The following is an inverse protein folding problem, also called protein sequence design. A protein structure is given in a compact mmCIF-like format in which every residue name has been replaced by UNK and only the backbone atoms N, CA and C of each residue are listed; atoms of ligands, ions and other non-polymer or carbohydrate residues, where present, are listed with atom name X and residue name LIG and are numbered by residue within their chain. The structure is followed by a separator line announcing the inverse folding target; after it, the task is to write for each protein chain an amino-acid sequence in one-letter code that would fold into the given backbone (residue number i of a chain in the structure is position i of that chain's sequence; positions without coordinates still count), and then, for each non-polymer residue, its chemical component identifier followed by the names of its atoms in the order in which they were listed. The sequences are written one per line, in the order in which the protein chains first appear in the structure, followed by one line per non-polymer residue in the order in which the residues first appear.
data_IF_983332124332
#
_entry.id   IF_983332124332
#
_cell.length_a   1.000
_cell.length_b   1.000
_cell.length_c   1.000
_cell.angle_alpha   90.00
_cell.angle_beta   90.00
_cell.angle_gamma   90.00
#
_symmetry.space_group_name_H-M   'P 1'
#
loop_
_entity.id
_entity.type
_entity.pdbx_description
1 polymer ?
#
# COMPACT_ATOMS: atom_id res chain seq x y z
N UNK A 1 6.55 -0.48 32.44
CA UNK A 1 5.38 -1.60 30.81
C UNK A 1 4.67 -2.38 32.32
N UNK A 2 3.67 -1.99 31.58
CA UNK A 2 2.45 -3.37 32.03
C UNK A 2 2.65 -4.85 31.22
N UNK A 3 3.25 -5.30 32.22
CA UNK A 3 3.75 -6.88 31.45
C UNK A 3 2.08 -7.50 31.74
N UNK A 4 1.94 -7.68 29.84
CA UNK A 4 0.74 -8.46 29.26
C UNK A 4 1.01 -9.67 29.76
N UNK A 5 -0.02 -10.25 31.21
CA UNK A 5 -0.11 -11.42 31.52
C UNK A 5 -1.23 -12.09 30.44
N UNK A 6 -0.78 -13.20 29.57
CA UNK A 6 -1.11 -14.39 29.06
C UNK A 6 -2.02 -14.86 29.83
N UNK A 7 -3.62 -15.05 29.57
CA UNK A 7 -4.49 -15.41 30.48
C UNK A 7 -4.90 -16.56 29.39
N UNK A 8 -4.90 -16.78 27.78
CA UNK A 8 -5.58 -17.56 26.74
C UNK A 8 -5.49 -19.30 27.46
N UNK A 9 -4.30 -19.44 28.19
CA UNK A 9 -4.28 -20.71 28.65
C UNK A 9 -5.35 -21.22 29.92
N UNK A 10 -5.79 -20.16 31.02
CA UNK A 10 -6.66 -19.94 31.59
C UNK A 10 -8.38 -19.80 31.16
N UNK A 11 -8.37 -19.27 30.27
CA UNK A 11 -9.72 -19.32 29.26
C UNK A 11 -9.57 -20.41 29.09
N UNK A 12 -8.79 -21.37 28.50
CA UNK A 12 -9.66 -22.29 27.46
C UNK A 12 -9.36 -23.62 28.76
N UNK A 13 -8.80 -23.90 29.77
CA UNK A 13 -9.21 -24.34 30.28
C UNK A 13 -10.85 -24.60 31.38
N UNK A 14 -10.99 -23.31 31.23
CA UNK A 14 -12.41 -23.09 32.33
C UNK A 14 -13.81 -22.76 30.97
N UNK A 15 -13.43 -23.17 29.59
CA UNK A 15 -14.47 -23.14 28.38
C UNK A 15 -14.26 -24.75 28.14
N UNK A 16 -13.35 -25.11 28.22
CA UNK A 16 -13.19 -27.16 27.90
C UNK A 16 -13.93 -27.55 29.53
N UNK A 17 -14.15 -26.62 30.47
CA UNK A 17 -14.95 -27.43 31.97
C UNK A 17 -16.39 -27.11 31.55
N UNK A 18 -16.96 -25.79 30.91
CA UNK A 18 -18.40 -25.70 30.61
C UNK A 18 -18.83 -25.97 29.08
N UNK A 19 -17.85 -27.24 28.74
CA UNK A 19 -18.66 -27.54 27.23
C UNK A 19 -19.81 -28.71 26.92
N UNK A 20 -20.67 -27.90 27.42
CA UNK A 20 -22.27 -27.92 26.75
C UNK A 20 -22.85 -26.88 25.88
N UNK A 21 -21.70 -25.94 25.70
CA UNK A 21 -21.77 -25.14 24.48
C UNK A 21 -21.04 -25.60 23.31
N UNK A 22 -21.77 -26.24 22.25
CA UNK A 22 -21.05 -26.68 20.74
C UNK A 22 -20.64 -25.46 20.42
N UNK A 23 -19.70 -25.19 20.48
CA UNK A 23 -18.68 -23.95 19.07
C UNK A 23 -19.06 -24.62 18.26
N UNK A 24 -20.75 -24.39 18.15
CA UNK A 24 -20.51 -23.41 16.72
C UNK A 24 -19.33 -22.56 15.98
N UNK A 25 -18.10 -23.18 15.51
CA UNK A 25 -17.57 -22.48 14.63
C UNK A 25 -18.75 -21.62 13.93
N UNK A 26 -18.75 -20.47 13.88
CA UNK A 26 -19.72 -19.35 13.00
C UNK A 26 -19.44 -20.15 11.43
N UNK A 27 -19.95 -20.37 11.01
CA UNK A 27 -19.75 -20.81 9.48
C UNK A 27 -19.42 -19.92 9.16
N UNK A 28 -17.92 -19.63 8.54
CA UNK A 28 -17.29 -18.57 7.52
C UNK A 28 -18.05 -18.74 6.02
N UNK A 29 -19.20 -17.74 6.53
CA UNK A 29 -20.14 -18.39 5.25
C UNK A 29 -19.55 -17.74 3.90
N UNK A 30 -19.86 -19.03 2.99
CA UNK A 30 -18.67 -19.04 1.71
C UNK A 30 -18.51 -17.45 1.24
N UNK A 31 -19.41 -16.84 0.90
CA UNK A 31 -19.50 -15.72 0.66
C UNK A 31 -18.56 -14.89 1.19
N UNK A 32 -18.27 -14.78 2.82
CA UNK A 32 -17.52 -14.14 3.23
C UNK A 32 -15.62 -14.09 2.70
N UNK A 33 -15.96 -15.85 2.49
CA UNK A 33 -14.77 -16.69 1.97
C UNK A 33 -14.20 -15.80 0.37
N UNK A 34 -15.16 -15.54 -0.41
CA UNK A 34 -15.09 -15.12 -1.67
C UNK A 34 -14.37 -13.52 -1.68
N UNK A 35 -15.18 -12.82 -0.62
CA UNK A 35 -14.71 -11.30 -0.38
C UNK A 35 -13.25 -11.31 -0.02
N UNK A 36 -12.67 -12.27 1.25
CA UNK A 36 -11.47 -11.90 1.56
C UNK A 36 -10.41 -12.68 0.33
N UNK A 37 -10.64 -13.32 -0.21
CA UNK A 37 -10.10 -13.59 -1.57
C UNK A 37 -9.83 -12.41 -2.39
N UNK A 38 -10.79 -12.26 -2.96
CA UNK A 38 -10.65 -10.82 -3.63
C UNK A 38 -10.12 -9.64 -3.54
N UNK A 39 -10.54 -8.83 -1.80
CA UNK A 39 -9.58 -8.36 -1.32
C UNK A 39 -8.40 -8.70 -1.22
N UNK A 40 -7.53 -9.65 -0.84
CA UNK A 40 -6.21 -10.33 -0.94
C UNK A 40 -5.86 -10.54 -2.61
N UNK A 41 -6.55 -10.69 -3.42
CA UNK A 41 -6.08 -10.60 -4.74
C UNK A 41 -5.52 -9.19 -5.25
N UNK A 42 -5.95 -7.91 -4.34
CA UNK A 42 -6.02 -6.72 -4.93
C UNK A 42 -5.06 -6.56 -3.93
N UNK A 43 -4.91 -6.60 -2.90
CA UNK A 43 -3.47 -6.30 -1.92
C UNK A 43 -2.05 -6.70 -2.73
N UNK A 44 -2.21 -8.44 -3.19
CA UNK A 44 -1.74 -8.61 -4.34
C UNK A 44 -0.73 -7.99 -5.12
N UNK A 45 -1.68 -7.54 -5.66
CA UNK A 45 -1.28 -6.68 -6.99
C UNK A 45 -0.68 -5.21 -6.59
N UNK A 46 -1.53 -4.76 -5.53
CA UNK A 46 -1.05 -3.51 -4.88
C UNK A 46 0.38 -3.34 -4.19
N UNK A 47 0.73 -4.40 -3.85
CA UNK A 47 2.41 -4.80 -3.42
C UNK A 47 3.02 -5.22 -4.72
N UNK A 48 2.80 -5.76 -5.48
CA UNK A 48 3.55 -5.94 -6.68
C UNK A 48 4.10 -4.68 -7.38
N UNK A 49 2.36 -3.88 -7.19
CA UNK A 49 2.78 -2.38 -8.03
C UNK A 49 3.98 -1.58 -7.39
N UNK A 50 3.45 -1.62 -6.14
CA UNK A 50 4.87 -0.60 -4.53
C UNK A 50 6.42 -1.23 -4.85
N UNK A 51 6.50 -2.68 -5.25
CA UNK A 51 7.74 -3.42 -5.63
C UNK A 51 8.62 -2.78 -6.92
N UNK A 52 7.67 -2.52 -7.80
CA UNK A 52 8.15 -2.31 -8.92
C UNK A 52 8.22 -1.21 -9.05
N UNK A 53 7.50 -0.02 -8.44
CA UNK A 53 7.78 1.00 -8.11
C UNK A 53 9.08 1.72 -7.37
N UNK A 54 9.39 0.67 -6.32
CA UNK A 54 10.67 1.36 -5.77
C UNK A 54 12.11 1.03 -6.86
N UNK A 55 11.81 -0.07 -7.28
CA UNK A 55 12.76 -0.50 -8.64
C UNK A 55 12.72 0.61 -9.45
N UNK A 56 11.58 1.23 -10.11
CA UNK A 56 11.40 2.57 -11.03
C UNK A 56 12.16 3.57 -10.52
N UNK A 57 11.46 3.65 -8.71
CA UNK A 57 12.37 5.17 -8.28
C UNK A 57 13.77 4.89 -8.50
N UNK A 58 14.73 3.96 -7.63
CA UNK A 58 16.05 3.79 -7.60
C UNK A 58 16.46 3.91 -9.38
N UNK A 59 16.05 3.23 -10.44
CA UNK A 59 16.54 3.91 -11.73
C UNK A 59 16.24 5.25 -12.49
N UNK A 60 14.99 5.53 -11.76
CA UNK A 60 14.64 7.31 -12.30
C UNK A 60 15.61 8.39 -11.71
N UNK A 61 16.25 7.68 -10.59
CA UNK A 61 16.66 8.46 -9.74
C UNK A 61 18.75 8.63 -9.94
N UNK A 62 18.62 7.97 -10.87
CA UNK A 62 20.13 7.47 -11.42
C UNK A 62 20.09 8.68 -12.82
N UNK A 63 21.87 9.74 -12.19
CA UNK A 63 21.62 10.34 -13.74
C UNK A 63 22.69 9.87 -14.19
N UNK A 64 23.00 9.06 -14.65
CA UNK A 64 24.21 7.80 -15.53
C UNK A 64 23.98 8.73 -16.59
N UNK A 65 25.20 8.60 -17.34
CA UNK A 65 25.17 9.22 -18.74
C UNK A 65 25.43 8.53 -19.82
N UNK A 66 26.55 6.73 -19.61
CA UNK A 66 26.92 5.89 -19.82
C UNK A 66 25.86 4.76 -19.98
N UNK A 67 25.10 4.50 -18.72
CA UNK A 67 23.79 3.19 -19.09
C UNK A 67 23.02 3.91 -18.83
N UNK A 68 22.18 3.45 -20.12
CA UNK A 68 20.80 3.97 -20.58
C UNK A 68 19.52 2.79 -19.96
N UNK A 69 19.22 3.14 -18.63
CA UNK A 69 17.98 2.43 -18.33
C UNK A 69 17.15 2.99 -18.99
N UNK A 70 16.41 3.63 -19.57
CA UNK A 70 15.72 3.92 -20.55
C UNK A 70 14.80 2.58 -21.25
N UNK A 71 15.33 1.51 -21.29
CA UNK A 71 14.14 0.24 -21.80
C UNK A 71 13.69 -0.27 -20.73
N UNK A 72 14.36 0.06 -19.53
CA UNK A 72 13.99 -0.81 -17.84
C UNK A 72 12.80 -0.13 -17.75
N UNK A 73 13.22 1.31 -17.73
CA UNK A 73 12.17 2.27 -17.18
C UNK A 73 11.20 2.42 -18.02
N UNK A 74 10.70 2.75 -19.19
CA UNK A 74 9.83 1.98 -20.25
C UNK A 74 9.01 0.86 -20.02
N UNK A 75 9.55 -0.23 -19.81
CA UNK A 75 8.78 -1.36 -18.96
C UNK A 75 8.35 -1.59 -17.97
N UNK A 76 9.21 -0.86 -16.65
CA UNK A 76 8.65 -0.82 -15.86
C UNK A 76 7.48 -0.07 -15.42
N UNK A 77 7.46 1.61 -16.27
CA UNK A 77 6.47 2.18 -16.29
C UNK A 77 5.07 1.48 -16.93
N UNK A 78 5.39 0.88 -17.66
CA UNK A 78 4.28 0.06 -18.54
C UNK A 78 3.19 -1.14 -18.22
N UNK A 79 4.78 -1.96 -16.96
CA UNK A 79 3.95 -2.90 -16.05
C UNK A 79 3.11 -2.06 -15.00
N UNK A 80 3.60 -0.79 -14.58
CA UNK A 80 2.90 -0.40 -13.29
C UNK A 80 1.60 0.12 -13.61
N UNK A 81 1.59 0.67 -15.08
CA UNK A 81 0.14 1.57 -15.72
C UNK A 81 -0.70 0.05 -15.75
N UNK A 82 -0.22 -1.14 -16.39
CA UNK A 82 -1.09 -1.89 -16.16
C UNK A 82 -1.81 -2.47 -14.77
N UNK A 83 -0.61 -3.00 -14.13
CA UNK A 83 -1.05 -3.36 -12.83
C UNK A 83 -2.42 -1.87 -12.17
N UNK A 84 -1.78 -0.71 -11.66
CA UNK A 84 -2.55 0.21 -11.97
C UNK A 84 -3.84 0.85 -12.16
N UNK A 85 -4.33 0.25 -13.68
CA UNK A 85 -5.54 0.23 -13.95
C UNK A 85 -6.35 -1.30 -13.58
N UNK A 86 -5.63 -2.64 -13.76
CA UNK A 86 -5.87 -3.63 -13.87
C UNK A 86 -6.41 -3.61 -12.15
N UNK A 87 -5.69 -2.96 -11.07
CA UNK A 87 -5.76 -2.87 -9.34
C UNK A 87 -7.46 -1.91 -9.14
N UNK A 88 -7.51 -0.74 -9.51
CA UNK A 88 -8.21 0.23 -10.15
C UNK A 88 -9.65 -0.02 -10.49
N UNK A 89 -9.80 -0.98 -11.41
CA UNK A 89 -11.38 -1.88 -11.84
C UNK A 89 -11.18 -2.93 -10.90
N UNK A 90 -10.42 -3.71 -10.49
CA UNK A 90 -10.97 -4.55 -9.68
C UNK A 90 -11.91 -4.30 -8.42
N UNK A 91 -10.61 -2.75 -7.46
CA UNK A 91 -11.52 -2.27 -6.86
C UNK A 91 -12.61 -1.79 -6.91
N UNK A 92 -13.52 -1.09 -8.52
CA UNK A 92 -14.69 -0.60 -8.38
C UNK A 92 -15.62 -2.37 -8.40
N UNK A 93 -14.92 -3.10 -8.73
CA UNK A 93 -15.62 -4.65 -9.20
C UNK A 93 -16.05 -4.95 -7.97
N UNK A 94 -15.10 -5.19 -6.90
CA UNK A 94 -15.79 -5.16 -5.34
C UNK A 94 -16.12 -4.45 -4.63
N UNK A 95 -16.08 -3.23 -4.84
CA UNK A 95 -17.35 -2.39 -4.15
C UNK A 95 -18.22 -2.72 -4.74
N UNK A 96 -19.17 -2.72 -6.11
CA UNK A 96 -19.74 -3.16 -6.47
C UNK A 96 -20.93 -4.31 -6.27
N UNK A 97 -19.61 -5.29 -6.25
CA UNK A 97 -19.75 -6.48 -5.18
C UNK A 97 -20.34 -6.50 -3.75
N UNK A 98 -20.05 -5.52 -3.04
CA UNK A 98 -19.68 -5.34 -1.38
C UNK A 98 -21.30 -4.49 -1.26
N UNK A 99 -21.61 -3.69 -2.46
CA UNK A 99 -22.74 -2.72 -2.14
C UNK A 99 -24.14 -3.22 -2.90
N UNK A 100 -24.04 -4.03 -3.55
CA UNK A 100 -25.00 -5.05 -4.02
C UNK A 100 -25.42 -6.12 -3.07
N UNK A 101 -24.76 -6.66 -2.02
CA UNK A 101 -24.71 -7.71 -0.86
C UNK A 101 -25.41 -7.47 -0.27
N UNK A 102 -26.28 -7.84 0.30
CA UNK A 102 -27.32 -7.54 1.30
C UNK A 102 -26.39 -8.30 2.99
N UNK A 103 -25.92 -7.22 3.34
CA UNK A 103 -25.50 -7.96 4.39
C UNK A 103 -26.33 -8.43 6.12
N UNK A 104 -26.27 -9.19 6.52
CA UNK A 104 -27.16 -9.72 7.30
C UNK A 104 -26.34 -9.04 8.56
N UNK A 105 -24.61 -8.58 9.09
CA UNK A 105 -24.70 -7.90 9.79
C UNK A 105 -23.96 -6.51 9.67
N UNK A 106 -24.37 -5.89 9.57
CA UNK A 106 -24.14 -4.18 9.62
C UNK A 106 -22.11 -3.96 10.29
N UNK A 107 -22.27 -4.51 11.47
CA UNK A 107 -20.75 -5.10 11.07
C UNK A 107 -19.41 -5.25 10.05
N UNK A 108 -20.12 -6.38 9.30
CA UNK A 108 -19.50 -6.90 7.82
C UNK A 108 -19.51 -6.07 7.56
N UNK A 109 -20.68 -5.38 6.96
CA UNK A 109 -20.64 -4.25 5.69
C UNK A 109 -19.74 -3.17 6.28
N UNK A 110 -19.85 -2.62 7.08
CA UNK A 110 -18.38 -1.84 7.34
C UNK A 110 -17.12 -2.23 7.44
N UNK A 111 -16.81 -3.48 7.88
CA UNK A 111 -15.39 -4.29 7.55
C UNK A 111 -14.91 -3.93 6.02
N UNK A 112 -16.20 -4.15 5.50
CA UNK A 112 -16.16 -4.43 3.84
C UNK A 112 -15.53 -3.24 3.51
N UNK A 113 -16.64 -2.15 3.76
CA UNK A 113 -16.50 -1.08 3.48
C UNK A 113 -14.93 -0.16 3.78
N UNK A 114 -14.15 -0.26 5.20
CA UNK A 114 -13.25 -0.44 5.63
C UNK A 114 -12.13 -0.30 4.90
N UNK A 115 -11.72 -1.97 4.23
CA UNK A 115 -11.04 -2.43 3.29
C UNK A 115 -11.46 -1.71 1.77
N UNK A 116 -11.80 -1.34 1.40
CA UNK A 116 -12.32 -0.54 -0.12
C UNK A 116 -11.69 0.51 0.33
N UNK A 117 -12.19 1.18 1.39
CA UNK A 117 -11.29 2.44 1.73
C UNK A 117 -9.78 2.62 1.96
N UNK A 118 -8.96 1.67 2.55
CA UNK A 118 -8.06 1.20 2.65
C UNK A 118 -6.90 0.72 1.15
N UNK A 119 -8.02 0.02 0.31
CA UNK A 119 -7.44 -0.33 -0.78
C UNK A 119 -7.04 0.76 -1.61
N UNK A 120 -8.29 1.81 -1.38
CA UNK A 120 -8.34 3.00 -2.57
C UNK A 120 -7.00 4.20 -1.93
N UNK A 121 -7.03 4.16 -0.17
CA UNK A 121 -5.68 4.85 0.10
C UNK A 121 -4.84 4.52 -0.53
N UNK A 122 -4.38 3.35 -0.72
CA UNK A 122 -2.99 2.90 -1.24
C UNK A 122 -3.00 2.86 -2.35
N UNK A 123 -3.91 2.57 -3.43
CA UNK A 123 -3.61 2.84 -4.41
C UNK A 123 -3.56 4.05 -5.05
N UNK A 124 -3.98 5.56 -4.33
CA UNK A 124 -3.87 6.77 -4.53
C UNK A 124 -2.51 6.77 -4.19
N UNK A 125 -1.44 6.68 -3.08
CA UNK A 125 -0.89 6.72 -2.83
C UNK A 125 0.68 5.96 -3.49
N UNK A 126 0.21 5.21 -4.17
CA UNK A 126 1.31 4.02 -5.51
C UNK A 126 0.97 5.34 -6.51
N UNK A 127 -0.19 5.63 -6.89
CA UNK A 127 -0.78 6.39 -8.31
C UNK A 127 0.58 7.82 -7.96
N UNK A 128 0.19 8.69 -6.80
CA UNK A 128 0.92 9.54 -6.79
C UNK A 128 2.21 9.24 -6.53
N UNK A 129 2.80 8.61 -5.82
CA UNK A 129 4.26 8.43 -5.96
C UNK A 129 5.04 7.99 -7.77
N UNK A 130 4.34 7.23 -8.37
CA UNK A 130 4.33 7.16 -9.37
C UNK A 130 4.64 8.15 -10.71
N UNK A 131 3.43 9.02 -10.04
CA UNK A 131 3.16 10.37 -10.97
C UNK A 131 4.86 11.48 -10.60
N UNK A 132 4.84 11.13 -9.22
CA UNK A 132 6.22 11.96 -8.98
C UNK A 132 7.63 11.67 -9.23
N UNK A 133 7.99 10.26 -9.62
CA UNK A 133 8.85 9.59 -10.23
C UNK A 133 9.30 9.90 -11.36
N UNK A 134 7.76 9.86 -12.37
CA UNK A 134 7.92 10.11 -13.75
C UNK A 134 8.44 11.53 -13.92
N UNK A 135 7.93 12.76 -13.41
CA UNK A 135 8.34 13.54 -13.52
C UNK A 135 9.13 14.15 -13.31
N UNK A 136 10.02 13.73 -12.17
CA UNK A 136 11.46 13.48 -11.22
C UNK A 136 12.40 12.71 -12.53
N UNK A 137 11.86 12.06 -13.54
CA UNK A 137 12.93 11.10 -14.27
C UNK A 137 12.66 12.51 -15.48
N UNK A 138 11.61 12.59 -15.92
CA UNK A 138 11.27 13.94 -16.98
C UNK A 138 12.24 14.83 -16.59
N UNK A 139 12.54 15.34 -16.03
CA UNK A 139 13.14 16.84 -15.22
C UNK A 139 14.45 16.03 -15.40
N UNK A 140 15.13 15.29 -14.94
CA UNK A 140 16.23 14.80 -14.52
C UNK A 140 16.80 14.54 -16.52
N UNK A 141 15.88 14.34 -17.10
CA UNK A 141 16.28 14.12 -18.44
C UNK A 141 16.55 15.56 -19.55
N UNK A 142 15.52 15.92 -18.59
CA UNK A 142 15.32 17.57 -19.21
C UNK A 142 17.23 18.04 -19.26
N UNK A 143 17.74 18.19 -18.03
CA UNK A 143 18.59 18.82 -17.55
C UNK A 143 19.92 18.25 -17.54
N UNK A 144 19.77 16.81 -18.13
CA UNK A 144 20.88 16.18 -18.75
C UNK A 144 21.33 16.56 -20.21
N UNK A 145 19.93 16.88 -21.01
CA UNK A 145 19.82 17.31 -21.99
C UNK A 145 20.88 18.44 -22.30
N UNK A 146 20.11 19.61 -21.64
CA UNK A 146 20.24 20.95 -21.63
C UNK A 146 21.84 20.73 -21.40
N UNK A 147 22.77 20.27 -20.32
CA UNK A 147 24.01 20.47 -20.12
C UNK A 147 24.50 19.68 -21.43
N UNK A 148 24.02 18.62 -22.06
CA UNK A 148 24.25 18.22 -23.16
C UNK A 148 24.52 19.34 -24.00
N UNK A 149 23.69 19.92 -24.30
CA UNK A 149 23.35 21.43 -25.30
C UNK A 149 24.65 22.13 -25.49
N UNK A 150 24.86 22.39 -23.98
CA UNK A 150 25.92 22.87 -23.30
C UNK A 150 26.95 22.60 -23.99
N UNK A 151 27.81 21.44 -23.55
CA UNK A 151 28.62 21.05 -23.65
C UNK A 151 29.33 20.43 -25.41
N UNK A 152 28.08 19.71 -25.73
CA UNK A 152 28.59 19.47 -27.12
C UNK A 152 29.04 20.09 -28.26
N UNK A 153 28.04 21.62 -28.21
CA UNK A 153 28.65 22.75 -29.53
C UNK A 153 30.07 23.06 -29.65
N UNK A 154 30.64 22.86 -28.56
CA UNK A 154 32.08 23.45 -28.76
C UNK A 154 33.80 22.65 -29.18
N UNK A 155 32.97 21.29 -29.57
CA UNK A 155 34.04 20.09 -30.38
C UNK A 155 34.40 19.85 -31.58
N UNK A 156 33.27 20.69 -32.49
CA UNK A 156 33.74 20.92 -33.74
C UNK A 156 34.09 21.83 -34.21
N UNK A 157 34.58 22.96 -33.57
CA UNK A 157 35.62 24.17 -33.60
C UNK A 157 36.91 24.22 -32.88
N UNK A 158 37.34 23.35 -32.29
CA UNK A 158 38.38 23.65 -31.84
C UNK A 158 39.92 22.94 -32.76
N UNK A 159 39.51 24.00 -34.39
CA UNK A 159 40.65 24.27 -34.86
C UNK A 159 41.69 25.13 -34.36
N UNK A 160 42.79 25.39 -33.45
CA UNK A 160 43.71 26.14 -32.91
C UNK A 160 43.91 27.47 -32.90
N UNK A 161 43.44 28.45 -31.64
CA UNK A 161 44.86 29.33 -31.39
C UNK A 161 45.42 28.58 -30.41
N UNK A 162 46.75 28.76 -30.21
CA UNK A 162 47.41 28.04 -29.46
C UNK A 162 47.80 29.59 -27.78
N UNK A 163 48.03 29.23 -27.12
CA UNK A 163 49.22 29.20 -25.95
C UNK A 163 48.93 28.51 -24.83
N UNK A 164 50.33 27.97 -24.35
CA UNK A 164 50.70 27.26 -23.26
C UNK A 164 51.09 25.84 -22.95
N UNK A 165 51.71 25.65 -23.83
CA UNK A 165 52.72 24.08 -23.33
C UNK A 165 54.15 24.11 -24.31
N UNK A 166 54.80 24.39 -23.45
CA UNK A 166 56.68 24.91 -23.46
C UNK A 166 57.23 22.95 -24.20
N UNK A 167 57.61 23.17 -25.59
CA UNK A 167 58.49 22.38 -25.41
C UNK A 167 59.80 22.92 -26.79
N UNK A 168 60.71 22.73 -25.54
CA UNK A 168 61.92 23.49 -26.54
C UNK A 168 62.44 22.15 -27.88
N UNK A 169 62.96 22.53 -28.69
CA UNK A 169 63.58 21.65 -29.73
C UNK A 169 63.88 22.45 -30.90
N UNK A 170 65.31 22.65 -31.36
CA UNK A 170 66.17 23.26 -32.39
C UNK A 170 65.48 23.42 -33.36
N UNK A 171 66.14 24.49 -34.41
CA UNK A 171 65.86 24.79 -35.87
C UNK A 171 66.31 23.33 -36.63
N UNK A 172 66.23 22.63 -37.57
CA UNK A 172 66.46 22.77 -39.03
C UNK A 172 65.68 22.78 -39.97
N UNK A 173 65.73 23.36 -41.09
CA UNK A 173 64.97 23.71 -42.35
C UNK A 173 65.39 22.36 -43.25
N UNK A 174 64.05 22.20 -44.26
CA UNK A 174 63.61 21.93 -45.55
C UNK A 174 62.36 21.53 -46.19
N UNK A 175 62.31 21.59 -47.41
CA UNK A 175 60.89 21.12 -47.83
C UNK A 175 60.82 20.12 -48.08
N UNK A 176 59.67 19.45 -48.68
CA UNK A 176 59.27 18.87 -49.67
C UNK A 176 58.36 17.21 -48.97
N UNK A 177 57.23 17.35 -49.68
CA UNK A 177 56.26 15.87 -50.40
C UNK A 177 55.23 15.37 -49.20
N UNK A 178 54.47 15.22 -49.74
CA UNK A 178 52.96 14.18 -49.60
C UNK A 178 53.90 13.15 -48.94
N UNK A 179 52.90 12.65 -47.73
CA UNK A 179 52.36 11.10 -47.74
C UNK A 179 51.30 11.00 -46.72
N UNK A 180 50.28 10.32 -47.16
CA UNK A 180 49.36 9.74 -46.45
C UNK A 180 49.91 8.63 -45.41
N UNK A 181 49.99 8.89 -44.49
CA UNK A 181 50.32 7.99 -43.01
C UNK A 181 48.69 7.53 -42.38
N UNK A 182 48.15 6.87 -42.22
CA UNK A 182 46.83 5.99 -41.98
C UNK A 182 46.68 5.30 -40.37
N UNK A 183 46.73 6.41 -39.15
CA UNK A 183 46.62 5.40 -37.84
C UNK A 183 45.69 6.13 -37.02
N UNK A 184 44.34 6.93 -37.24
CA UNK A 184 43.59 7.00 -36.40
C UNK A 184 43.29 5.91 -35.71
N UNK A 185 43.44 5.80 -34.24
CA UNK A 185 42.87 4.67 -33.89
C UNK A 185 41.36 5.34 -33.31
N UNK A 186 40.57 4.10 -33.77
CA UNK A 186 39.05 4.36 -33.76
C UNK A 186 38.61 4.00 -32.38
N UNK A 187 38.31 5.18 -31.51
CA UNK A 187 37.89 5.13 -30.41
C UNK A 187 36.49 5.75 -31.31
N UNK A 188 35.49 4.51 -31.75
CA UNK A 188 34.34 4.61 -31.93
C UNK A 188 33.41 4.89 -30.75
N UNK A 189 33.22 6.53 -30.76
CA UNK A 189 32.32 7.16 -29.89
C UNK A 189 31.00 7.35 -30.63
N UNK A 190 30.54 6.39 -30.17
CA UNK A 190 29.08 6.50 -31.37
C UNK A 190 28.58 8.21 -31.47
N UNK A 191 27.86 7.80 -32.99
CA UNK A 191 28.17 9.60 -33.72
C UNK A 191 26.18 10.23 -32.51
N UNK A 192 27.45 11.66 -32.09
CA UNK A 192 26.49 12.51 -31.10
C UNK A 192 25.01 12.64 -31.94
N UNK A 193 24.67 11.87 -32.72
CA UNK A 193 22.92 12.31 -33.10
C UNK A 193 22.25 11.16 -32.78
N UNK A 194 22.86 10.04 -32.83
CA UNK A 194 22.23 8.73 -32.56
C UNK A 194 21.25 8.89 -31.41
N UNK A 195 22.85 9.35 -30.05
CA UNK A 195 22.30 9.78 -28.63
C UNK A 195 21.55 10.29 -28.26
N UNK A 196 21.27 11.66 -29.11
CA UNK A 196 20.22 12.33 -29.18
C UNK A 196 18.63 12.01 -29.53
N UNK A 197 18.89 11.60 -30.14
CA UNK A 197 17.56 10.95 -30.79
C UNK A 197 16.56 9.94 -29.98
N UNK A 198 17.80 8.94 -29.40
CA UNK A 198 16.81 8.02 -28.31
C UNK A 198 16.44 8.69 -27.00
N UNK A 199 17.31 9.78 -26.88
CA UNK A 199 16.65 10.70 -25.63
C UNK A 199 15.53 11.33 -25.82
N UNK A 200 15.28 11.99 -26.79
CA UNK A 200 14.24 13.23 -27.38
C UNK A 200 12.67 11.47 -27.17
N UNK A 201 12.89 10.68 -28.07
CA UNK A 201 11.98 9.59 -27.74
C UNK A 201 11.61 9.06 -26.34
N UNK A 202 12.91 9.08 -25.67
CA UNK A 202 12.23 8.42 -24.31
C UNK A 202 11.69 9.41 -23.58
N UNK A 203 12.16 10.94 -23.67
CA UNK A 203 11.67 12.03 -23.17
C UNK A 203 9.75 12.03 -23.49
N UNK A 204 9.76 11.98 -24.93
CA UNK A 204 8.25 11.87 -25.32
C UNK A 204 7.31 10.29 -24.83
N UNK A 205 7.92 8.97 -24.42
CA UNK A 205 7.33 8.16 -24.02
C UNK A 205 7.12 8.31 -22.31
N UNK A 206 8.01 9.26 -21.38
CA UNK A 206 7.47 9.47 -20.23
C UNK A 206 6.27 10.92 -20.11
N UNK A 207 6.32 11.12 -20.82
CA UNK A 207 5.11 12.77 -21.40
C UNK A 207 4.06 11.96 -21.31
N UNK A 208 3.68 10.81 -22.86
CA UNK A 208 2.53 10.30 -23.12
C UNK A 208 2.34 9.01 -21.68
N UNK A 209 2.93 8.49 -21.09
CA UNK A 209 2.95 7.67 -19.78
C UNK A 209 2.36 8.87 -18.75
N UNK A 210 2.90 9.91 -18.29
CA UNK A 210 1.97 10.95 -17.58
C UNK A 210 0.81 11.23 -17.89
N UNK A 211 0.64 11.43 -19.30
CA UNK A 211 -1.32 11.72 -19.99
C UNK A 211 -1.66 11.07 -19.69
N UNK A 212 -1.27 9.58 -20.48
CA UNK A 212 -2.48 8.15 -19.89
C UNK A 212 -2.57 8.32 -18.29
N UNK A 213 -1.74 8.44 -17.51
CA UNK A 213 -1.89 8.16 -16.11
C UNK A 213 -2.70 9.16 -15.55
N UNK A 214 -3.30 10.15 -16.03
CA UNK A 214 -3.93 11.42 -15.55
C UNK A 214 -5.28 10.68 -15.71
N UNK A 215 -5.80 10.13 -16.16
CA UNK A 215 -6.93 9.68 -15.95
C UNK A 215 -7.26 8.28 -15.33
N UNK A 216 -6.27 8.08 -14.99
CA UNK A 216 -6.20 6.58 -13.34
C UNK A 216 -6.19 7.58 -12.07
N UNK A 217 -5.29 8.49 -12.23
CA UNK A 217 -4.99 9.56 -11.27
C UNK A 217 -6.18 10.21 -10.95
N UNK A 218 -7.24 10.52 -12.00
CA UNK A 218 -7.96 11.55 -11.96
C UNK A 218 -9.49 10.79 -10.91
N UNK A 219 -9.33 9.19 -11.41
CA UNK A 219 -10.42 8.65 -10.70
C UNK A 219 -9.95 8.11 -9.76
N UNK A 220 -8.90 7.73 -9.52
CA UNK A 220 -8.35 7.60 -7.92
C UNK A 220 -8.38 8.57 -7.14
N UNK A 221 -8.05 10.19 -7.37
CA UNK A 221 -8.05 11.08 -6.62
C UNK A 221 -9.50 11.41 -6.24
N UNK A 222 -11.04 11.42 -7.27
CA UNK A 222 -12.26 10.82 -6.86
C UNK A 222 -12.21 9.97 -5.71
N UNK A 223 -11.56 8.82 -5.98
CA UNK A 223 -11.95 8.26 -4.44
C UNK A 223 -11.71 8.99 -3.35
N UNK A 224 -10.37 9.79 -2.90
CA UNK A 224 -10.14 10.25 -2.08
C UNK A 224 -11.27 11.34 -1.70
N UNK A 225 -11.59 12.16 -2.63
CA UNK A 225 -12.48 13.26 -2.36
C UNK A 225 -13.89 12.43 -2.03
N UNK A 226 -14.25 11.69 -2.43
CA UNK A 226 -15.54 10.74 -2.12
C UNK A 226 -15.85 10.41 -0.55
N UNK A 227 -14.30 10.65 0.23
CA UNK A 227 -14.13 9.73 1.42
C UNK A 227 -13.99 10.66 2.27
N UNK A 228 -15.30 11.47 2.96
CA UNK A 228 -15.29 12.44 4.22
C UNK A 228 -16.00 11.84 5.16
N UNK A 229 -16.16 10.54 5.28
CA UNK A 229 -17.16 9.58 6.24
C UNK A 229 -16.44 8.69 6.77
N UNK A 230 -15.68 8.14 6.40
CA UNK A 230 -15.76 6.95 6.81
C UNK A 230 -14.12 7.02 7.69
N UNK A 231 -13.49 8.17 7.92
CA UNK A 231 -12.31 8.08 8.88
C UNK A 231 -12.86 8.49 10.07
N UNK A 232 -13.75 9.00 10.63
CA UNK A 232 -14.31 9.09 11.27
C UNK A 232 -15.43 8.16 12.23
N UNK A 233 -15.22 6.64 11.43
CA UNK A 233 -15.82 5.92 12.16
C UNK A 233 -15.07 4.68 13.06
N UNK A 234 -13.97 5.01 13.08
CA UNK A 234 -12.99 4.05 14.31
C UNK A 234 -13.50 4.05 15.15
N UNK A 235 -13.46 5.18 15.81
CA UNK A 235 -13.79 5.96 17.14
C UNK A 235 -15.39 5.25 17.72
N UNK A 236 -16.17 5.37 16.61
CA UNK A 236 -17.63 4.61 16.65
C UNK A 236 -17.80 3.38 16.72
N UNK A 237 -17.11 2.75 16.33
CA UNK A 237 -16.76 1.43 16.56
C UNK A 237 -16.44 0.61 18.41
N UNK A 238 -15.01 1.61 18.47
CA UNK A 238 -14.89 1.60 19.99
C UNK A 238 -15.75 1.83 20.53
N UNK A 239 -16.79 2.56 20.29
CA UNK A 239 -18.24 3.12 21.01
C UNK A 239 -19.17 2.24 21.59
N UNK A 240 -19.49 1.72 19.90
CA UNK A 240 -21.00 0.45 20.01
C UNK A 240 -20.22 0.12 20.92
N UNK A 241 -19.02 -1.07 20.63
CA UNK A 241 -18.42 -2.22 21.77
C UNK A 241 -18.37 -1.83 22.97
N UNK A 242 -18.20 -0.57 23.74
CA UNK A 242 -18.28 -0.27 24.66
C UNK A 242 -19.80 -0.02 25.06
N UNK A 243 -20.84 0.73 24.52
CA UNK A 243 -21.89 0.18 24.29
C UNK A 243 -22.55 -0.95 24.55
N UNK A 244 -22.43 -1.91 23.89
CA UNK A 244 -22.95 -3.23 23.95
C UNK A 244 -22.29 -4.06 25.22
N UNK A 245 -20.78 -4.16 25.52
CA UNK A 245 -20.10 -3.93 26.92
C UNK A 245 -20.95 -3.96 27.89
N UNK A 246 -21.22 -2.77 27.77
CA UNK A 246 -21.91 -1.42 29.30
C UNK A 246 -23.32 -2.48 29.33
N UNK A 247 -24.11 -2.38 27.78
CA UNK A 247 -25.57 -3.26 27.77
C UNK A 247 -25.70 -4.40 28.83
N UNK A 248 -24.70 -5.55 28.23
CA UNK A 248 -24.21 -7.15 28.92
C UNK A 248 -24.12 -6.46 30.22
N UNK A 249 -22.90 -5.54 30.89
CA UNK A 249 -22.47 -5.73 32.12
C UNK A 249 -24.02 -5.50 32.67
N UNK A 250 -24.85 -4.30 32.82
CA UNK A 250 -26.56 -3.95 32.99
C UNK A 250 -27.27 -4.98 33.17
N UNK A 251 -27.33 -6.39 31.66
CA UNK A 251 -27.57 -7.36 32.03
C UNK A 251 -27.95 -8.40 33.17
N UNK A 252 -26.06 -8.74 33.48
CA UNK A 252 -25.66 -9.29 34.00
C UNK A 252 -25.67 -8.94 35.87
N UNK A 253 -26.05 -7.90 35.85
CA UNK A 253 -26.57 -7.04 36.94
C UNK A 253 -27.67 -7.15 37.85
N UNK A 254 -28.96 -6.89 36.25
CA UNK A 254 -30.12 -7.31 36.93
C UNK A 254 -30.21 -9.25 37.19
N UNK A 255 -29.65 -9.36 36.17
CA UNK A 255 -29.67 -11.11 36.89
C UNK A 255 -28.97 -11.34 38.16
N UNK A 256 -28.17 -11.24 38.28
CA UNK A 256 -27.46 -10.76 39.73
C UNK A 256 -28.28 -10.79 40.61
N UNK A 257 -28.94 -9.02 40.89
CA UNK A 257 -30.11 -8.71 41.73
C UNK A 257 -31.63 -9.61 41.91
N UNK A 258 -31.72 -10.32 40.51
CA UNK A 258 -32.64 -11.26 40.55
C UNK A 258 -32.52 -12.43 41.52
N UNK A 259 -31.38 -12.86 41.06
CA UNK A 259 -30.73 -13.89 42.26
C UNK A 259 -30.31 -13.90 43.37
N UNK A 260 -29.60 -13.08 43.98
CA UNK A 260 -29.90 -12.33 45.18
C UNK A 260 -30.75 -11.65 45.90
N UNK A 261 -31.99 -11.34 45.49
CA UNK A 261 -32.93 -11.03 45.83
C UNK A 261 -33.79 -12.12 46.93
N UNK A 262 -33.69 -13.40 46.12
CA UNK A 262 -34.39 -14.58 46.28
C UNK A 262 -33.67 -15.12 47.65
N UNK A 263 -32.60 -15.12 47.68
CA UNK A 263 -31.85 -15.53 48.98
C UNK A 263 -32.46 -15.15 50.10
N UNK A 264 -33.15 -13.94 50.37
CA UNK A 264 -33.67 -13.81 51.39
C UNK A 264 -34.87 -14.19 51.78
N UNK A 265 -35.87 -14.65 50.63
CA UNK A 265 -36.80 -15.57 50.32
C UNK A 265 -36.71 -16.80 50.87
N UNK A 266 -35.71 -17.38 50.27
CA UNK A 266 -35.50 -18.79 50.27
C UNK A 266 -34.98 -19.25 52.15
N UNK A 267 -33.75 -18.30 52.61
CA UNK A 267 -33.52 -18.49 53.90
C UNK A 267 -35.28 -18.13 55.00
N UNK A 268 -36.03 -17.08 54.67
CA UNK A 268 -37.37 -17.50 55.40
C UNK A 268 -37.96 -18.78 55.55
N UNK A 269 -37.83 -19.06 53.87
CA UNK A 269 -39.03 -20.14 54.16
C UNK A 269 -38.08 -21.60 54.56
N UNK A 270 -36.77 -21.53 54.45
CA UNK A 270 -35.30 -22.36 54.94
C UNK A 270 -36.17 -22.39 56.59
N UNK A 271 -35.98 -21.18 57.40
CA UNK A 271 -36.44 -21.18 58.71
C UNK A 271 -37.82 -21.55 59.05
N UNK A 272 -38.78 -21.41 57.96
CA UNK A 272 -39.89 -21.58 58.74
C UNK A 272 -40.32 -23.01 58.38
N UNK A 273 -39.76 -24.07 57.80
CA UNK A 273 -39.51 -25.35 57.36
C UNK A 273 -39.33 -26.16 59.14
N UNK A 274 -37.59 -25.31 59.50
CA UNK A 274 -36.78 -25.76 60.13
C UNK A 274 -37.81 -25.76 61.75
N UNK A 275 -38.42 -24.81 61.53
CA UNK A 275 -39.42 -24.43 63.23
C UNK A 275 -40.61 -25.45 63.45
N UNK A 276 -41.34 -25.64 61.78
CA UNK A 276 -42.41 -26.31 62.00
C UNK A 276 -41.99 -27.94 62.17
N UNK A 277 -40.62 -28.61 61.75
CA UNK A 277 -40.19 -29.94 61.49
C UNK A 277 -39.78 -30.22 63.57
N UNK A 278 -39.42 -28.99 63.75
CA UNK A 278 -38.90 -28.91 65.00
C UNK A 278 -39.70 -29.03 65.94
N UNK A 279 -41.55 -28.45 65.71
CA UNK A 279 -42.50 -28.41 66.17
C UNK A 279 -43.22 -30.32 65.96
N UNK A 280 -42.68 -30.82 65.38
CA UNK A 280 -43.29 -31.66 64.39
C UNK A 280 -42.83 -32.97 65.66
N UNK A 281 -41.67 -32.68 65.45
CA UNK A 281 -40.46 -33.82 66.02
C UNK A 281 -40.90 -33.40 67.95
N UNK A 282 -41.67 -32.27 68.37
CA UNK A 282 -41.85 -32.09 69.97
C UNK A 282 -42.88 -32.13 70.05
N UNK A 283 -44.04 -33.00 69.11
CA UNK A 283 -45.38 -33.55 69.31
C UNK A 283 -45.54 -34.91 68.96
N UNK A 284 -44.73 -35.14 68.33
CA UNK A 284 -44.47 -36.20 67.84
C UNK A 284 -44.07 -37.39 68.56
N UNK A 285 -42.84 -37.06 69.31
CA UNK A 285 -41.97 -37.62 70.39
C UNK A 285 -42.50 -37.22 71.67
#
# INVERSE_FOLDING_TARGET
MVNSVDRTNFFMSHVNQNSNVNLTQTPKTFENLEFNTDADSIYKEIEKAKARLNELSQLAKKRSLYLDNTSSIERLTSEIKSILTYTTNSIDSFEKKVNSFKFRNEASKKHYNSIIFQLRNDIFNVTNTFKETLHQRAQIMLEQENRRKLYSINDIHAQNPGIGRKRFMLQQDLESEQQLDLESGITVAPSTSVISNAREEAIANVQRAIGDLSQIFQKVTAYVTQQDEMINRIDFDTEVSLSNVRSARNELLKYYRRISSNRGLIIKILILVTVLTCLYIMFVM
#
